data_IF_396688956899
#
_entry.id   IF_396688956899
#
_cell.length_a   1.000
_cell.length_b   1.000
_cell.length_c   1.000
_cell.angle_alpha   90.00
_cell.angle_beta   90.00
_cell.angle_gamma   90.00
#
_symmetry.space_group_name_H-M   'P 1'
#
loop_
_entity.id
_entity.type
_entity.pdbx_description
1 polymer ?
#
# COMPACT_ATOMS: atom_id res chain seq x y z
N UNK A 1 27.90 4.07 -30.49
CA UNK A 1 26.81 5.34 -29.53
C UNK A 1 26.33 4.54 -28.51
N UNK A 2 26.69 4.77 -27.40
CA UNK A 2 26.39 4.46 -26.16
C UNK A 2 25.28 5.02 -25.36
N UNK A 3 24.05 4.72 -25.56
CA UNK A 3 22.71 5.43 -25.20
C UNK A 3 22.36 4.71 -23.55
N UNK A 4 23.37 5.77 -22.88
CA UNK A 4 23.05 5.75 -21.49
C UNK A 4 21.62 5.56 -20.98
N UNK A 5 21.63 4.74 -20.69
CA UNK A 5 20.62 4.28 -19.49
C UNK A 5 19.86 5.58 -18.59
N UNK A 6 19.28 6.47 -18.93
CA UNK A 6 18.58 7.50 -17.82
C UNK A 6 17.74 6.77 -16.41
N UNK A 7 19.05 7.07 -15.76
CA UNK A 7 19.25 6.20 -14.32
C UNK A 7 18.28 7.17 -13.81
N UNK A 8 17.28 6.51 -13.48
CA UNK A 8 16.23 6.87 -12.27
C UNK A 8 15.12 5.89 -12.27
N UNK A 9 15.45 4.59 -11.75
CA UNK A 9 14.21 3.39 -11.47
C UNK A 9 13.54 4.11 -10.07
N UNK A 10 12.71 4.80 -10.50
CA UNK A 10 12.01 4.76 -9.83
C UNK A 10 10.84 3.58 -10.04
N UNK A 11 10.93 2.44 -8.92
CA UNK A 11 9.72 1.92 -9.15
C UNK A 11 8.20 2.50 -8.78
N UNK A 12 7.38 2.30 -9.95
CA UNK A 12 5.71 3.41 -9.24
C UNK A 12 5.38 3.06 -8.43
N UNK A 13 5.75 2.08 -7.47
CA UNK A 13 5.39 1.98 -6.30
C UNK A 13 6.47 2.36 -5.11
N UNK A 14 6.63 3.14 -4.69
CA UNK A 14 7.02 3.70 -3.49
C UNK A 14 7.01 3.93 -2.28
N UNK A 15 7.81 3.92 -0.97
CA UNK A 15 7.19 4.10 0.19
C UNK A 15 6.43 5.18 0.44
N UNK A 16 5.91 6.02 -0.15
CA UNK A 16 5.23 6.75 0.19
C UNK A 16 3.58 6.44 0.02
N UNK A 17 3.68 5.49 -0.48
CA UNK A 17 2.00 4.22 -0.65
C UNK A 17 1.86 3.86 0.70
N UNK A 18 3.32 3.40 1.17
CA UNK A 18 2.48 3.01 2.78
C UNK A 18 1.76 3.81 3.79
N UNK A 19 0.79 2.87 4.12
CA UNK A 19 -0.38 3.52 4.89
C UNK A 19 -1.27 4.66 4.01
N UNK A 20 -1.46 4.25 2.88
CA UNK A 20 -2.03 5.04 1.90
C UNK A 20 -3.86 4.28 1.87
N UNK A 21 -4.58 4.25 2.52
CA UNK A 21 -6.02 3.93 1.98
C UNK A 21 -6.27 3.55 0.85
N UNK A 22 -6.62 1.96 0.22
CA UNK A 22 -7.03 2.39 -0.77
C UNK A 22 -8.13 2.80 -1.22
N UNK A 23 -8.55 4.11 -1.45
CA UNK A 23 -9.61 4.61 -2.33
C UNK A 23 -9.48 4.44 -3.72
N UNK A 24 -10.66 5.26 -4.47
CA UNK A 24 -10.70 5.50 -5.88
C UNK A 24 -9.67 6.07 -6.15
N UNK A 25 -8.59 6.78 -5.80
CA UNK A 25 -7.82 8.09 -6.25
C UNK A 25 -6.68 6.71 -6.04
N UNK A 26 -6.47 5.79 -5.60
CA UNK A 26 -5.25 4.71 -4.89
C UNK A 26 -5.91 3.58 -6.10
N UNK A 27 -7.02 3.25 -5.84
CA UNK A 27 -7.46 2.56 -7.85
C UNK A 27 -7.22 3.22 -8.88
N UNK A 28 -7.45 4.19 -9.02
CA UNK A 28 -7.03 4.69 -10.43
C UNK A 28 -5.68 5.35 -10.50
N UNK A 29 -4.44 5.44 -9.51
CA UNK A 29 -2.96 5.44 -9.82
C UNK A 29 -2.54 4.27 -9.97
N UNK A 30 -3.10 3.12 -9.38
CA UNK A 30 -2.58 1.76 -9.39
C UNK A 30 -3.14 1.11 -11.02
N UNK A 31 -4.40 1.30 -11.86
CA UNK A 31 -4.65 0.76 -13.00
C UNK A 31 -3.69 2.42 -13.71
N UNK A 32 -3.51 3.22 -13.73
CA UNK A 32 -2.48 4.22 -14.41
C UNK A 32 -0.96 3.44 -14.63
N UNK A 33 -0.83 2.52 -13.20
CA UNK A 33 0.60 1.77 -13.29
C UNK A 33 0.09 0.44 -13.98
N UNK A 34 -0.69 0.08 -14.50
CA UNK A 34 -1.15 -1.15 -15.03
C UNK A 34 0.09 -1.99 -16.40
N UNK A 35 0.94 -1.09 -17.14
CA UNK A 35 1.89 -1.70 -17.43
C UNK A 35 3.39 -1.91 -16.73
N UNK A 36 3.05 -1.78 -15.82
CA UNK A 36 4.36 -1.56 -14.87
C UNK A 36 4.37 -2.44 -13.49
N UNK A 37 2.96 -2.76 -12.76
CA UNK A 37 2.56 -3.54 -12.21
C UNK A 37 0.91 -4.28 -12.07
N UNK A 38 0.83 -5.58 -11.39
CA UNK A 38 -0.43 -5.32 -11.49
C UNK A 38 -1.53 -4.83 -10.30
N UNK A 39 -2.78 -4.46 -10.71
CA UNK A 39 -3.25 -3.02 -9.97
C UNK A 39 -3.84 -3.99 -8.82
N UNK A 40 -3.89 -5.30 -8.69
CA UNK A 40 -4.50 -6.16 -7.92
C UNK A 40 -3.56 -6.43 -6.91
N UNK A 41 -2.09 -6.55 -7.20
CA UNK A 41 -1.25 -7.13 -6.19
C UNK A 41 -0.66 -8.64 -6.48
N UNK A 42 -1.52 -9.30 -7.33
CA UNK A 42 -1.31 -10.54 -7.59
C UNK A 42 0.23 -11.40 -7.53
N UNK A 43 0.76 -10.45 -8.00
CA UNK A 43 2.17 -11.25 -8.26
C UNK A 43 3.29 -10.80 -7.05
N UNK A 44 2.52 -10.26 -6.05
CA UNK A 44 3.24 -10.12 -4.84
C UNK A 44 4.60 -8.43 -4.55
N UNK A 45 3.52 -7.68 -5.73
CA UNK A 45 3.57 -6.24 -5.68
C UNK A 45 3.42 -5.18 -4.68
N UNK A 46 2.63 -5.68 -3.87
CA UNK A 46 2.29 -4.94 -2.62
C UNK A 46 1.12 -6.43 -1.80
N UNK A 47 1.43 -5.73 -0.72
CA UNK A 47 0.12 -6.05 0.52
C UNK A 47 -0.46 -5.36 1.06
N UNK A 48 -1.97 -5.51 1.66
CA UNK A 48 -2.68 -4.93 2.03
C UNK A 48 -3.50 -5.51 3.24
N UNK A 49 -3.66 -4.43 4.02
CA UNK A 49 -4.36 -5.07 5.85
C UNK A 49 -5.83 -4.41 5.53
N UNK A 50 -6.93 -5.07 6.05
CA UNK A 50 -8.08 -4.77 5.69
C UNK A 50 -8.39 -4.47 7.60
N UNK A 51 -9.11 -3.13 7.14
CA UNK A 51 -9.01 -2.59 8.72
C UNK A 51 -10.31 -1.97 8.92
N UNK A 52 -11.23 -2.47 7.83
CA UNK A 52 -12.66 -2.53 8.00
C UNK A 52 -13.51 -2.91 6.71
N UNK A 53 -14.23 -3.95 7.28
CA UNK A 53 -15.76 -5.30 6.09
C UNK A 53 -16.58 -5.26 6.81
N UNK A 54 -17.69 -5.22 5.90
CA UNK A 54 -19.30 -5.52 6.17
C UNK A 54 -18.93 -6.39 7.12
N UNK A 55 -18.34 -7.42 7.17
CA UNK A 55 -18.21 -9.23 7.66
C UNK A 55 -17.76 -9.01 9.13
N UNK A 56 -17.15 -7.65 9.66
CA UNK A 56 -16.47 -7.58 10.80
C UNK A 56 -17.31 -6.48 11.65
N UNK A 57 -17.67 -7.19 13.39
CA UNK A 57 -18.70 -7.13 14.31
C UNK A 57 -18.09 -5.10 14.66
N UNK A 58 -16.67 -5.15 14.55
CA UNK A 58 -15.74 -3.73 15.05
C UNK A 58 -14.90 -3.39 13.82
N UNK A 59 -14.54 -2.09 13.56
CA UNK A 59 -13.53 -1.73 12.84
C UNK A 59 -11.77 -2.04 13.62
N UNK A 60 -10.86 -2.10 12.90
CA UNK A 60 -9.67 -2.21 13.61
C UNK A 60 -9.01 -0.61 13.45
N UNK A 61 -8.47 -0.24 14.29
CA UNK A 61 -7.88 1.61 14.01
C UNK A 61 -6.46 1.11 14.06
N UNK A 62 -5.31 1.55 13.76
CA UNK A 62 -3.91 1.17 14.36
C UNK A 62 -3.61 2.53 14.68
N UNK A 63 -3.12 2.17 15.90
CA UNK A 63 -2.29 3.68 16.81
C UNK A 63 -1.25 3.87 16.41
N UNK A 64 0.19 3.08 16.41
CA UNK A 64 1.50 2.75 16.82
C UNK A 64 1.73 2.50 15.37
N UNK A 65 2.47 2.87 14.69
CA UNK A 65 3.06 2.24 13.75
C UNK A 65 4.71 2.43 13.15
N UNK A 66 5.17 1.61 12.28
CA UNK A 66 6.33 2.25 11.92
C UNK A 66 6.75 1.56 10.36
N UNK A 67 7.72 2.09 9.61
CA UNK A 67 7.92 1.94 8.50
C UNK A 67 9.28 0.93 8.67
N UNK A 68 9.33 0.04 8.35
CA UNK A 68 10.56 -1.00 7.99
C UNK A 68 10.86 -1.23 6.42
N UNK A 69 12.42 -1.69 6.37
CA UNK A 69 12.61 -2.25 4.86
C UNK A 69 13.27 -0.99 4.54
N UNK A 70 13.80 -1.33 2.47
CA UNK A 70 14.36 -0.59 1.54
C UNK A 70 13.16 -0.01 1.18
N UNK A 71 13.46 0.94 -0.56
CA UNK A 71 12.82 2.27 -0.40
C UNK A 71 11.95 1.07 -1.78
N UNK A 72 12.09 -0.34 -2.02
CA UNK A 72 11.36 -0.53 -2.90
C UNK A 72 10.64 -1.96 -2.44
N UNK A 73 11.01 -2.30 -1.14
CA UNK A 73 10.61 -3.99 0.09
C UNK A 73 11.08 -2.79 1.25
N UNK A 74 9.87 -2.27 1.73
CA UNK A 74 9.59 -1.47 2.61
C UNK A 74 7.98 -2.24 3.25
N UNK A 75 7.37 -2.16 4.09
CA UNK A 75 6.50 -2.88 5.07
C UNK A 75 5.81 -1.69 6.53
N UNK A 76 4.55 -1.24 6.13
CA UNK A 76 4.19 -0.75 7.62
C UNK A 76 4.12 -1.31 8.41
N UNK A 77 4.21 -1.65 9.55
CA UNK A 77 4.31 -2.77 10.55
C UNK A 77 3.54 -1.88 11.71
N UNK A 78 2.47 -2.28 11.79
CA UNK A 78 1.49 -2.00 13.08
C UNK A 78 1.65 -2.29 14.30
N UNK A 79 2.36 -1.59 15.50
CA UNK A 79 2.74 -2.07 16.44
C UNK A 79 1.41 -2.16 17.84
N UNK A 80 0.71 -1.03 17.69
CA UNK A 80 -0.34 -1.06 18.36
C UNK A 80 -1.70 -0.70 17.26
N UNK A 81 -2.89 -1.31 17.86
CA UNK A 81 -4.22 -1.30 17.27
C UNK A 81 -5.50 -1.66 18.12
N UNK A 82 -6.61 -0.72 17.77
CA UNK A 82 -7.78 -1.24 18.85
C UNK A 82 -9.00 -1.16 17.95
N UNK A 83 -9.77 -2.11 18.63
CA UNK A 83 -11.07 -2.18 17.76
C UNK A 83 -12.23 -1.47 18.42
N UNK A 84 -12.88 -0.52 17.12
CA UNK A 84 -14.03 0.22 17.96
C UNK A 84 -15.16 -0.37 17.50
N UNK A 85 -16.54 -0.16 17.63
CA UNK A 85 -17.56 0.33 17.31
C UNK A 85 -17.94 0.96 15.97
N UNK A 86 -18.56 0.22 15.14
CA UNK A 86 -18.61 0.67 13.69
C UNK A 86 -19.93 1.48 13.52
N UNK A 87 -19.84 3.29 13.11
CA UNK A 87 -20.70 3.67 13.30
C UNK A 87 -21.91 2.93 11.93
N UNK A 88 -23.09 2.96 12.39
CA UNK A 88 -24.43 2.23 11.49
C UNK A 88 -24.38 3.32 10.55
#
# INVERSE_FOLDING_TARGET
MSRSSPGLRATPLSRSLLGRTLDEEAVELLARLRSYVNPSGEGGEYETFVLDSPMFRMKIVPLEWRVVGSDYDATLLIEKAVLVEKQR
#
